data_IF_528750590639
#
_entry.id   IF_528750590639
#
_cell.length_a   1.000
_cell.length_b   1.000
_cell.length_c   1.000
_cell.angle_alpha   90.00
_cell.angle_beta   90.00
_cell.angle_gamma   90.00
#
_symmetry.space_group_name_H-M   'P 1'
#
loop_
_entity.id
_entity.type
_entity.pdbx_description
1 polymer ?
#
# COMPACT_ATOMS: atom_id res chain seq x y z
N UNK A 1 20.15 29.49 2.40
CA UNK A 1 19.82 28.53 3.12
C UNK A 1 19.19 27.40 2.73
N UNK A 2 20.64 26.04 2.70
CA UNK A 2 19.90 24.93 2.17
C UNK A 2 18.39 24.27 2.70
N UNK A 3 17.72 24.00 1.91
CA UNK A 3 16.52 23.66 2.25
C UNK A 3 16.27 22.67 3.16
N UNK A 4 16.05 22.93 4.67
CA UNK A 4 16.00 21.80 5.93
C UNK A 4 14.99 20.56 5.55
N UNK A 5 14.12 20.82 4.99
CA UNK A 5 12.98 19.77 4.75
C UNK A 5 13.38 18.45 4.37
N UNK A 6 13.00 17.23 4.75
CA UNK A 6 13.35 16.14 3.98
C UNK A 6 12.36 15.58 2.57
N UNK A 7 13.17 14.90 1.94
CA UNK A 7 12.80 14.59 0.44
C UNK A 7 12.25 13.25 0.96
N UNK A 8 11.07 12.87 0.46
CA UNK A 8 10.50 11.39 1.10
C UNK A 8 9.54 11.21 -0.26
N UNK A 9 10.40 10.36 -1.22
CA UNK A 9 10.48 9.81 -2.21
C UNK A 9 9.49 8.52 -2.38
N UNK A 10 8.15 8.61 -2.50
CA UNK A 10 7.06 7.88 -2.78
C UNK A 10 7.21 6.78 -4.11
N UNK A 11 8.31 5.65 -3.71
CA UNK A 11 8.39 5.36 -5.10
C UNK A 11 7.22 3.85 -5.20
N UNK A 12 6.63 3.94 -6.29
CA UNK A 12 5.35 3.06 -6.33
C UNK A 12 6.12 1.89 -7.20
N UNK A 13 7.17 1.68 -7.49
CA UNK A 13 8.02 0.62 -8.48
C UNK A 13 7.53 0.30 -9.79
N UNK A 14 7.12 1.74 -10.09
CA UNK A 14 6.73 1.42 -11.95
C UNK A 14 7.56 2.20 -13.02
N UNK A 15 7.88 2.34 -13.93
CA UNK A 15 8.86 2.77 -14.33
C UNK A 15 8.83 4.56 -14.63
N UNK A 16 7.76 5.09 -14.00
CA UNK A 16 7.54 6.58 -13.96
C UNK A 16 8.26 6.95 -12.47
N UNK A 17 8.15 6.31 -11.64
CA UNK A 17 8.56 6.53 -10.22
C UNK A 17 10.02 6.29 -10.12
N UNK A 18 10.77 5.41 -11.24
CA UNK A 18 12.14 4.68 -11.22
C UNK A 18 12.72 5.46 -11.83
N UNK A 19 12.15 6.48 -13.64
CA UNK A 19 13.12 7.60 -14.09
C UNK A 19 13.32 8.73 -13.18
N UNK A 20 11.75 9.28 -12.51
CA UNK A 20 11.93 10.29 -11.54
C UNK A 20 13.32 10.21 -10.41
N UNK A 21 13.20 8.88 -9.99
CA UNK A 21 14.09 8.70 -8.39
C UNK A 21 15.93 8.99 -9.09
N UNK A 22 15.76 8.05 -10.68
CA UNK A 22 17.09 7.99 -11.56
C UNK A 22 17.69 9.47 -11.62
N UNK A 23 16.52 10.59 -11.80
CA UNK A 23 16.76 11.74 -12.12
C UNK A 23 17.02 12.22 -10.84
N UNK A 24 16.64 12.17 -10.07
CA UNK A 24 17.11 12.84 -8.27
C UNK A 24 18.43 12.37 -8.17
N UNK A 25 18.56 10.94 -8.55
CA UNK A 25 20.21 10.30 -7.42
C UNK A 25 21.03 11.35 -8.53
N UNK A 26 20.86 11.04 -10.20
CA UNK A 26 22.23 11.49 -10.50
C UNK A 26 22.42 12.74 -10.63
N UNK A 27 21.18 13.54 -10.42
CA UNK A 27 21.23 15.01 -9.81
C UNK A 27 21.99 15.82 -8.70
N UNK A 28 22.16 14.56 -7.69
CA UNK A 28 22.42 14.89 -6.28
C UNK A 28 21.27 15.42 -5.57
N UNK A 29 20.37 15.49 -5.75
CA UNK A 29 18.93 16.00 -5.50
C UNK A 29 18.39 15.57 -4.01
N UNK A 30 18.87 13.92 -3.48
CA UNK A 30 18.51 13.53 -2.14
C UNK A 30 19.75 13.56 -1.13
N UNK A 31 19.01 13.91 -0.07
CA UNK A 31 20.67 14.07 1.21
C UNK A 31 20.17 13.49 2.50
N UNK A 32 20.76 12.04 2.70
CA UNK A 32 20.27 11.42 4.37
C UNK A 32 20.50 11.89 5.50
N UNK A 33 21.38 13.05 5.56
CA UNK A 33 21.40 13.90 6.67
C UNK A 33 20.20 15.20 6.98
N UNK A 34 19.18 15.37 5.99
CA UNK A 34 18.53 15.99 5.96
C UNK A 34 16.97 15.32 6.13
N UNK A 35 17.18 13.96 6.46
CA UNK A 35 16.28 12.76 6.47
C UNK A 35 15.65 12.21 5.29
N UNK A 36 16.10 12.26 4.08
CA UNK A 36 15.33 11.85 2.92
C UNK A 36 15.77 10.61 3.21
N UNK A 37 14.62 10.09 2.34
CA UNK A 37 14.67 8.58 2.04
C UNK A 37 13.61 8.08 1.39
N UNK A 38 13.65 7.08 0.74
CA UNK A 38 12.70 6.41 -0.24
C UNK A 38 12.21 5.20 0.01
N UNK A 39 10.54 5.40 0.18
CA UNK A 39 9.56 4.02 0.52
C UNK A 39 8.83 3.08 -0.50
N UNK A 40 8.88 1.83 -0.62
CA UNK A 40 7.99 0.95 -1.44
C UNK A 40 7.36 0.81 -0.44
N UNK A 41 6.06 0.92 -1.03
CA UNK A 41 4.61 0.13 0.20
C UNK A 41 4.51 -1.23 -0.57
N UNK A 42 5.07 -2.26 -0.26
CA UNK A 42 4.67 -3.25 -0.51
C UNK A 42 3.13 -4.04 0.06
N UNK A 43 1.83 -3.98 -0.99
CA UNK A 43 0.68 -4.60 -0.76
C UNK A 43 0.74 -5.86 -1.00
N UNK A 44 1.42 -6.69 -1.27
CA UNK A 44 2.21 -8.21 -1.28
C UNK A 44 0.85 -8.50 -2.94
N UNK A 45 0.07 -7.63 -3.61
CA UNK A 45 -0.40 -8.23 -4.47
C UNK A 45 0.22 -7.11 -5.76
N UNK A 46 1.89 -7.13 -5.72
CA UNK A 46 2.30 -6.50 -6.81
C UNK A 46 2.89 -7.67 -7.67
N UNK A 47 2.90 -7.04 -9.33
CA UNK A 47 3.40 -8.52 -9.78
C UNK A 47 5.27 -8.84 -9.63
N UNK A 48 5.23 -9.74 -9.93
CA UNK A 48 6.62 -10.30 -9.75
C UNK A 48 7.89 -9.82 -10.16
N UNK A 49 7.71 -9.15 -11.52
CA UNK A 49 8.27 -8.07 -12.70
C UNK A 49 8.85 -6.93 -11.57
N UNK A 50 7.78 -6.53 -10.61
CA UNK A 50 7.72 -5.37 -9.90
C UNK A 50 9.21 -5.50 -8.99
N UNK A 51 8.90 -6.96 -7.89
CA UNK A 51 9.35 -6.52 -6.88
C UNK A 51 11.43 -6.87 -7.41
N UNK A 52 11.27 -7.82 -8.52
CA UNK A 52 12.59 -7.62 -9.32
C UNK A 52 13.05 -6.16 -9.63
N UNK A 53 12.49 -5.32 -10.57
CA UNK A 53 12.82 -3.97 -10.63
C UNK A 53 13.34 -2.98 -9.24
N UNK A 54 12.32 -3.22 -8.34
CA UNK A 54 12.36 -2.48 -7.26
C UNK A 54 13.50 -2.65 -6.52
N UNK A 55 13.97 -3.93 -6.73
CA UNK A 55 15.07 -4.63 -6.00
C UNK A 55 16.57 -4.08 -6.56
N UNK A 56 16.38 -4.22 -8.05
CA UNK A 56 17.96 -3.77 -8.57
C UNK A 56 17.50 -1.67 -8.70
N UNK A 57 16.59 -1.16 -8.20
CA UNK A 57 16.49 0.45 -8.34
C UNK A 57 16.71 0.42 -6.49
N UNK A 58 16.41 -0.10 -5.97
CA UNK A 58 16.91 -0.33 -4.06
C UNK A 58 18.52 -0.39 -3.74
N UNK A 59 19.19 -1.47 -4.89
CA UNK A 59 20.61 -1.47 -4.84
C UNK A 59 20.98 -0.76 -5.54
N UNK A 60 20.68 0.23 -6.50
CA UNK A 60 21.50 1.46 -7.13
C UNK A 60 21.66 2.38 -6.16
N UNK A 61 20.26 3.04 -5.39
CA UNK A 61 20.16 3.95 -4.41
C UNK A 61 21.33 3.78 -3.38
N UNK A 62 20.81 2.68 -2.60
CA UNK A 62 22.20 2.05 -1.41
C UNK A 62 23.49 2.35 -2.00
N UNK A 63 23.47 1.82 -2.63
CA UNK A 63 24.78 1.11 -2.76
C UNK A 63 25.78 2.17 -3.80
N UNK A 64 25.15 2.89 -4.89
CA UNK A 64 26.21 3.93 -5.64
C UNK A 64 25.40 5.22 -5.11
N UNK A 65 24.33 5.61 -4.51
CA UNK A 65 24.52 6.87 -4.03
C UNK A 65 24.32 7.10 -2.37
N UNK A 66 24.06 5.97 -1.68
CA UNK A 66 23.89 6.20 -0.16
C UNK A 66 22.46 6.57 0.38
N UNK A 67 21.55 6.52 -0.30
CA UNK A 67 20.24 6.72 -0.21
C UNK A 67 19.15 5.66 0.72
N UNK A 68 19.12 5.75 2.02
CA UNK A 68 18.44 4.80 2.26
C UNK A 68 16.91 4.40 1.45
N UNK A 69 16.17 3.42 1.15
CA UNK A 69 15.36 2.88 0.52
C UNK A 69 14.90 1.89 1.64
N UNK A 70 13.77 1.78 1.73
CA UNK A 70 12.73 1.22 2.78
C UNK A 70 11.83 0.11 2.10
N UNK A 71 11.39 -1.07 2.02
CA UNK A 71 10.62 -1.88 1.56
C UNK A 71 9.57 -1.95 2.89
N UNK A 72 8.31 -1.65 3.30
CA UNK A 72 7.61 -1.22 3.95
C UNK A 72 6.19 -2.08 3.76
N UNK A 73 5.24 -3.10 4.82
CA UNK A 73 3.91 -3.87 4.83
C UNK A 73 3.27 -3.44 5.78
N UNK A 74 2.19 -3.50 5.18
CA UNK A 74 1.18 -3.20 6.58
C UNK A 74 1.27 -4.38 7.28
N UNK A 75 0.94 -4.28 8.50
CA UNK A 75 0.88 -5.52 9.78
C UNK A 75 -0.22 -5.23 10.81
N UNK A 76 -0.77 -5.81 11.43
CA UNK A 76 -1.52 -5.98 12.60
C UNK A 76 -0.53 -5.82 13.82
N UNK A 77 -1.10 -5.23 15.50
CA UNK A 77 -0.70 -6.10 16.16
C UNK A 77 -1.81 -6.13 17.32
N UNK A 78 -1.85 -6.83 18.51
CA UNK A 78 -3.04 -6.95 18.94
C UNK A 78 -2.43 -6.04 20.51
N UNK A 79 -3.66 -5.23 20.72
CA UNK A 79 -3.45 -4.60 22.04
C UNK A 79 -4.50 -4.51 22.94
N UNK A 80 -4.41 -4.33 23.96
CA UNK A 80 -5.92 -3.64 25.10
C UNK A 80 -6.19 -2.28 25.14
N UNK A 81 -7.58 -1.70 25.11
CA UNK A 81 -7.68 -0.53 25.80
C UNK A 81 -7.91 -0.76 27.40
N UNK A 82 -7.73 0.80 28.02
CA UNK A 82 -7.83 0.99 29.19
C UNK A 82 -8.93 -0.38 30.39
N UNK A 83 -10.27 -1.10 28.99
CA UNK A 83 -10.81 -1.99 29.87
C UNK A 83 -10.74 -3.30 29.57
N UNK A 84 -9.21 -3.61 29.40
CA UNK A 84 -8.97 -5.07 28.89
C UNK A 84 -9.67 -5.85 28.03
N UNK A 85 -10.20 -4.66 26.70
CA UNK A 85 -10.64 -5.26 25.53
C UNK A 85 -9.74 -5.59 24.56
N UNK A 86 -9.45 -6.60 24.45
CA UNK A 86 -8.51 -6.75 23.09
C UNK A 86 -8.68 -6.51 21.60
N UNK A 87 -7.98 -5.91 20.87
CA UNK A 87 -7.90 -5.93 19.47
C UNK A 87 -6.85 -5.93 18.43
N UNK A 88 -7.04 -5.82 17.27
CA UNK A 88 -6.10 -5.84 16.11
C UNK A 88 -6.21 -3.80 15.78
N UNK A 89 -5.09 -3.42 16.34
CA UNK A 89 -4.50 -2.23 15.58
C UNK A 89 -3.57 -2.50 14.46
N UNK A 90 -3.70 -1.30 13.18
CA UNK A 90 -3.14 -1.13 12.41
C UNK A 90 -1.44 -0.60 12.77
N UNK A 91 -0.86 -1.24 12.15
CA UNK A 91 0.87 -0.39 12.36
C UNK A 91 1.81 -1.22 10.42
N UNK A 92 2.73 -0.75 10.89
CA UNK A 92 3.47 -1.10 9.54
C UNK A 92 4.74 -2.24 10.25
N UNK A 93 5.69 -2.92 9.30
CA UNK A 93 6.73 -3.34 9.13
C UNK A 93 7.73 -3.24 8.27
N UNK A 94 9.23 -3.71 8.53
CA UNK A 94 10.14 -3.63 7.61
C UNK A 94 10.13 -4.53 6.88
N UNK A 95 10.29 -4.88 5.40
CA UNK A 95 11.11 -6.44 5.28
C UNK A 95 12.40 -5.94 4.07
N UNK A 96 12.91 -7.51 3.85
CA UNK A 96 13.82 -7.36 3.17
C UNK A 96 13.56 -7.35 1.79
N UNK A 97 14.56 -6.88 0.81
CA UNK A 97 13.85 -7.12 -0.53
C UNK A 97 13.63 -8.51 -1.19
N UNK A 98 13.89 -9.71 -0.67
CA UNK A 98 14.17 -11.46 -1.24
C UNK A 98 12.81 -11.70 -0.13
N UNK A 99 12.03 -12.67 -1.25
CA UNK A 99 10.76 -13.35 -1.07
C UNK A 99 10.68 -14.13 0.50
N UNK A 100 9.47 -13.87 1.14
CA UNK A 100 9.44 -15.21 2.49
C UNK A 100 9.91 -16.16 2.06
N UNK A 101 10.56 -16.68 2.94
CA UNK A 101 10.73 -17.61 3.33
C UNK A 101 11.10 -18.38 4.63
N UNK A 102 11.26 -20.22 4.73
CA UNK A 102 11.73 -21.24 5.71
C UNK A 102 13.26 -19.90 6.20
N UNK A 103 13.90 -19.75 5.27
CA UNK A 103 15.32 -19.51 5.64
C UNK A 103 15.10 -18.04 5.48
N UNK A 104 13.82 -17.19 5.16
CA UNK A 104 14.27 -16.22 4.99
C UNK A 104 12.84 -15.32 5.99
N UNK A 105 12.46 -15.23 7.05
CA UNK A 105 11.77 -15.01 7.84
C UNK A 105 11.65 -13.28 7.65
N UNK A 106 12.64 -12.62 7.34
CA UNK A 106 12.52 -10.90 7.25
C UNK A 106 12.10 -10.87 5.67
N UNK A 107 11.72 -12.07 5.01
CA UNK A 107 11.52 -11.20 3.57
C UNK A 107 10.02 -10.80 3.56
N UNK A 108 9.78 -10.06 2.14
CA UNK A 108 8.33 -9.59 2.04
C UNK A 108 7.23 -11.14 1.43
N UNK A 109 6.23 -10.19 1.30
CA UNK A 109 5.00 -10.99 1.30
C UNK A 109 4.83 -10.79 -0.35
N UNK A 110 4.24 -11.89 -0.66
CA UNK A 110 3.85 -12.11 -2.08
C UNK A 110 2.30 -12.90 -2.46
N UNK A 111 2.22 -13.51 -1.27
CA UNK A 111 0.85 -14.61 -1.67
C UNK A 111 -0.52 -13.40 -1.56
N UNK A 112 -0.92 -12.08 -1.55
CA UNK A 112 -1.77 -11.31 -0.83
C UNK A 112 -1.80 -11.14 0.15
N UNK A 113 -1.00 -11.80 1.34
CA UNK A 113 -1.19 -11.89 2.83
C UNK A 113 -1.39 -10.68 3.27
N UNK A 114 -0.47 -9.83 3.17
CA UNK A 114 -0.94 -8.11 3.53
C UNK A 114 -1.73 -7.25 3.52
N UNK A 115 -2.80 -7.39 2.08
CA UNK A 115 -4.07 -7.49 1.45
C UNK A 115 -4.96 -7.88 2.34
N UNK A 116 -4.93 -9.41 2.07
CA UNK A 116 -5.94 -10.02 3.09
C UNK A 116 -5.53 -9.36 4.56
N UNK A 117 -4.81 -9.44 5.34
CA UNK A 117 -4.67 -9.23 6.76
C UNK A 117 -5.70 -7.43 6.78
N UNK A 118 -5.58 -6.46 5.45
CA UNK A 118 -6.13 -5.27 5.40
C UNK A 118 -7.36 -5.49 5.59
N UNK A 119 -7.69 -6.30 4.53
CA UNK A 119 -9.57 -6.42 4.22
C UNK A 119 -10.19 -7.66 5.34
N UNK A 120 -9.07 -7.92 6.04
CA UNK A 120 -9.71 -8.89 6.97
C UNK A 120 -10.27 -8.09 8.28
N UNK A 121 -9.11 -7.20 8.91
CA UNK A 121 -9.02 -5.56 9.65
C UNK A 121 -10.11 -4.94 9.38
N UNK A 122 -10.59 -4.77 8.15
CA UNK A 122 -11.52 -3.27 7.73
C UNK A 122 -13.01 -4.24 7.68
N UNK A 123 -13.02 -5.40 7.29
CA UNK A 123 -14.12 -6.14 7.29
C UNK A 123 -14.70 -5.93 5.72
N UNK A 124 -14.41 -5.21 4.85
CA UNK A 124 -14.70 -5.02 3.36
C UNK A 124 -13.55 -4.90 2.50
N UNK A 125 -14.60 -4.79 1.50
CA UNK A 125 -13.37 -4.69 0.14
C UNK A 125 -13.01 -3.59 -0.45
N UNK A 126 -12.32 -3.31 -0.45
CA UNK A 126 -11.49 -2.04 -1.77
C UNK A 126 -12.59 -1.95 -3.04
N UNK A 127 -12.91 -0.60 -3.09
CA UNK A 127 -13.85 -0.24 -4.82
C UNK A 127 -12.66 1.39 -4.90
N UNK A 128 -14.08 1.39 -5.94
CA UNK A 128 -13.72 3.09 -6.63
C UNK A 128 -14.45 3.95 -5.82
N UNK A 129 -15.15 3.28 -4.59
CA UNK A 129 -15.49 4.36 -3.31
C UNK A 129 -14.75 4.69 -2.31
N UNK A 130 -14.22 3.29 -1.96
CA UNK A 130 -13.65 3.05 -0.84
C UNK A 130 -12.51 2.47 -1.00
N UNK A 131 -11.56 3.50 -0.56
CA UNK A 131 -10.14 3.28 -1.39
C UNK A 131 -9.03 2.71 -0.13
N UNK A 132 -9.81 1.95 1.06
CA UNK A 132 -9.10 1.56 1.73
C UNK A 132 -7.92 0.81 1.97
N UNK A 133 -7.62 0.07 0.72
CA UNK A 133 -5.90 -0.29 0.04
C UNK A 133 -4.77 1.11 0.18
N UNK A 134 -5.92 1.75 -0.02
CA UNK A 134 -4.73 3.00 -0.68
C UNK A 134 -4.37 3.89 0.66
N UNK A 135 -6.13 4.04 1.65
CA UNK A 135 -5.62 4.37 2.98
C UNK A 135 -4.38 4.10 3.45
N UNK A 136 -5.00 2.49 4.25
CA UNK A 136 -4.41 1.73 5.45
C UNK A 136 -3.07 1.82 5.21
N UNK A 137 -2.61 0.91 3.37
CA UNK A 137 -1.27 0.38 3.06
C UNK A 137 -0.30 0.85 2.60
N UNK A 138 -1.06 1.90 2.22
CA UNK A 138 0.06 3.77 1.43
C UNK A 138 -0.06 4.44 2.54
N UNK A 139 -1.07 4.74 2.58
CA UNK A 139 -0.88 6.48 3.75
C UNK A 139 -0.58 5.96 5.28
N UNK A 140 -1.49 5.31 5.72
CA UNK A 140 -1.08 5.11 7.22
C UNK A 140 0.00 4.28 7.41
N UNK A 141 0.45 3.88 6.68
CA UNK A 141 2.07 3.38 7.08
C UNK A 141 3.10 3.69 6.54
N UNK A 142 3.04 4.57 5.65
CA UNK A 142 3.44 5.98 5.15
C UNK A 142 3.45 7.00 6.28
N UNK A 143 3.16 6.95 7.18
CA UNK A 143 2.72 8.46 8.11
C UNK A 143 3.35 7.68 9.37
N UNK A 144 2.85 6.60 9.69
CA UNK A 144 3.57 5.52 11.03
C UNK A 144 4.68 5.73 11.14
N UNK A 145 5.45 5.13 9.68
CA UNK A 145 6.50 5.31 9.53
C UNK A 145 7.34 6.34 9.52
N UNK A 146 6.93 7.78 8.83
CA UNK A 146 7.59 9.01 8.72
C UNK A 146 7.64 9.94 10.29
N UNK A 147 6.51 9.27 11.36
CA UNK A 147 6.85 9.47 12.74
C UNK A 147 7.53 8.81 13.64
N UNK A 148 8.13 7.84 12.99
CA UNK A 148 9.04 7.13 13.58
C UNK A 148 10.52 7.53 13.04
N UNK A 149 10.71 7.55 11.63
CA UNK A 149 12.06 8.38 10.54
C UNK A 149 12.12 9.97 11.46
N UNK A 150 11.64 10.63 11.45
CA UNK A 150 11.84 11.71 11.91
C UNK A 150 12.01 11.96 13.36
N UNK A 151 11.47 11.29 13.75
CA UNK A 151 12.02 10.92 15.68
C UNK A 151 13.74 10.84 15.74
N UNK A 152 13.58 10.73 14.64
CA UNK A 152 15.96 10.34 14.24
C UNK A 152 16.12 9.26 15.09
N UNK A 153 15.50 8.07 15.36
CA UNK A 153 15.65 7.06 16.36
C UNK A 153 16.48 5.78 15.75
N UNK A 154 17.32 5.24 16.01
CA UNK A 154 18.00 4.01 15.41
C UNK A 154 16.89 2.84 15.71
N UNK A 155 15.89 2.91 15.70
CA UNK A 155 14.53 1.24 15.32
C UNK A 155 13.39 1.75 15.18
N UNK A 156 12.27 1.03 14.73
CA UNK A 156 11.34 1.08 15.51
C UNK A 156 11.23 0.14 16.73
N UNK A 157 10.02 0.69 17.78
CA UNK A 157 9.70 -0.01 18.82
C UNK A 157 8.94 -0.98 18.47
N UNK A 158 9.00 -2.03 19.47
CA UNK A 158 8.03 -3.20 20.17
C UNK A 158 6.76 -2.54 20.17
N UNK A 159 5.57 -3.27 19.50
CA UNK A 159 4.00 -3.16 19.86
C UNK A 159 3.50 -4.12 20.05
N UNK A 160 2.48 -4.22 20.99
CA UNK A 160 1.09 -5.23 21.52
C UNK A 160 2.31 -5.68 22.61
N UNK A 161 1.29 -7.32 23.37
CA UNK A 161 1.46 -7.63 24.64
C UNK A 161 2.81 -8.04 24.82
N UNK A 162 3.31 -8.45 25.74
CA UNK A 162 4.30 -9.67 26.04
C UNK A 162 3.93 -11.05 26.02
N UNK A 163 2.66 -11.70 26.04
CA UNK A 163 2.32 -12.80 26.30
C UNK A 163 2.56 -13.46 24.92
N UNK A 164 2.61 -14.87 25.24
CA UNK A 164 3.27 -16.24 24.22
C UNK A 164 2.24 -16.75 23.10
N UNK A 165 0.81 -15.71 23.01
CA UNK A 165 -0.28 -16.04 22.40
C UNK A 165 -1.17 -15.11 22.04
N UNK A 166 -1.90 -15.03 21.01
CA UNK A 166 -3.36 -14.22 21.29
C UNK A 166 -4.20 -14.18 22.29
N UNK A 167 -4.43 -13.03 22.54
CA UNK A 167 -5.44 -12.52 23.69
C UNK A 167 -6.85 -11.81 23.10
N UNK A 168 -7.42 -12.01 21.73
CA UNK A 168 -8.37 -11.36 21.36
C UNK A 168 -9.18 -12.77 20.98
N UNK A 169 -10.51 -12.45 21.90
CA UNK A 169 -11.19 -13.13 21.93
C UNK A 169 -12.68 -12.89 21.12
N UNK A 170 -13.49 -13.91 20.57
CA UNK A 170 -14.40 -13.83 19.97
C UNK A 170 -15.42 -12.48 20.24
N UNK A 171 -15.96 -13.01 21.68
CA UNK A 171 -16.40 -11.66 22.72
C UNK A 171 -15.63 -9.83 22.67
N UNK A 172 -14.60 -9.92 22.69
CA UNK A 172 -14.08 -8.98 22.41
C UNK A 172 -14.38 -8.01 20.83
N UNK A 173 -14.33 -9.58 19.84
CA UNK A 173 -14.70 -8.75 18.53
C UNK A 173 -16.20 -8.58 17.66
N UNK A 174 -16.80 -9.09 19.01
CA UNK A 174 -18.51 -9.09 19.02
C UNK A 174 -18.81 -7.98 19.38
N UNK A 175 -18.25 -7.61 20.56
CA UNK A 175 -18.48 -6.20 21.77
C UNK A 175 -17.94 -4.81 20.52
N UNK A 176 -17.07 -5.42 20.16
CA UNK A 176 -16.28 -4.11 19.30
C UNK A 176 -17.34 -3.50 18.50
N UNK A 177 -17.60 -4.62 17.76
CA UNK A 177 -18.52 -4.94 16.77
C UNK A 177 -19.98 -4.01 16.74
N UNK A 178 -20.37 -4.40 17.93
CA UNK A 178 -22.22 -3.91 18.31
C UNK A 178 -21.51 -2.23 18.78
N UNK A 179 -20.46 -2.32 19.08
CA UNK A 179 -20.29 -0.84 20.21
C UNK A 179 -20.25 -0.04 19.08
N UNK A 180 -19.68 -0.32 17.66
CA UNK A 180 -19.59 0.90 16.48
C UNK A 180 -20.65 0.99 15.65
N UNK A 181 -21.93 -0.10 15.81
CA UNK A 181 -23.22 0.25 15.70
C UNK A 181 -23.46 -1.07 14.49
N UNK A 182 -22.12 -2.30 14.48
CA UNK A 182 -22.47 -3.31 13.80
C UNK A 182 -23.55 -4.17 13.72
N UNK A 183 -24.06 -4.49 12.60
CA UNK A 183 -25.20 -5.70 12.78
C UNK A 183 -25.31 -6.60 11.97
N UNK A 184 -23.66 -7.03 11.40
CA UNK A 184 -22.97 -8.34 10.79
C UNK A 184 -23.26 -9.39 11.87
N UNK A 185 -24.33 -10.61 11.16
CA UNK A 185 -23.98 -11.84 12.20
C UNK A 185 -22.61 -12.81 12.51
N UNK A 186 -22.63 -12.86 14.05
CA UNK A 186 -21.82 -13.33 14.87
C UNK A 186 -20.71 -14.58 13.87
N UNK A 187 -21.47 -15.38 12.91
CA UNK A 187 -20.91 -16.50 12.42
C UNK A 187 -20.05 -15.94 11.16
N UNK A 188 -20.86 -14.89 10.68
CA UNK A 188 -19.93 -14.38 9.35
C UNK A 188 -18.80 -12.96 9.96
N UNK A 189 -19.31 -12.41 10.92
CA UNK A 189 -17.75 -11.77 11.64
C UNK A 189 -17.18 -12.16 11.70
N UNK A 190 -17.45 -13.40 12.92
CA UNK A 190 -16.10 -14.30 13.10
C UNK A 190 -14.97 -14.40 12.26
N UNK A 191 -15.80 -15.49 11.05
CA UNK A 191 -15.12 -15.70 9.78
C UNK A 191 -14.09 -14.31 8.79
N UNK A 192 -14.95 -13.22 8.98
CA UNK A 192 -14.53 -12.08 8.12
C UNK A 192 -13.03 -12.09 8.97
N UNK A 193 -12.89 -12.16 10.44
CA UNK A 193 -12.11 -11.75 11.00
C UNK A 193 -10.87 -12.93 11.33
N UNK A 194 -10.87 -13.95 10.90
CA UNK A 194 -10.54 -15.19 11.23
C UNK A 194 -8.51 -14.85 10.90
N UNK A 195 -8.46 -14.04 9.29
CA UNK A 195 -7.21 -14.55 8.74
C UNK A 195 -6.18 -12.66 9.36
N UNK A 196 -7.11 -11.85 9.58
CA UNK A 196 -6.04 -10.88 10.73
C UNK A 196 -5.76 -11.29 12.27
N UNK A 197 -6.70 -12.52 12.69
CA UNK A 197 -6.11 -13.10 14.02
C UNK A 197 -5.49 -14.35 14.06
N UNK A 198 -5.02 -15.04 12.79
CA UNK A 198 -4.32 -15.72 12.84
C UNK A 198 -2.61 -15.08 12.07
N UNK A 199 -2.81 -13.87 12.21
CA UNK A 199 -1.85 -12.68 11.59
C UNK A 199 -0.33 -12.27 13.15
N UNK A 200 0.39 -12.15 12.99
CA UNK A 200 1.55 -12.13 13.87
C UNK A 200 0.98 -10.89 14.99
N UNK A 201 0.42 -11.43 16.11
CA UNK A 201 -0.10 -10.14 17.35
C UNK A 201 0.99 -8.99 18.13
N UNK A 202 2.14 -9.23 17.37
CA UNK A 202 3.13 -8.47 17.98
C UNK A 202 3.79 -7.48 16.69
N UNK A 203 4.38 -6.49 16.28
CA UNK A 203 5.26 -5.83 16.30
C UNK A 203 6.51 -5.94 16.70
N UNK A 204 7.64 -6.36 16.06
CA UNK A 204 8.59 -6.65 16.57
C UNK A 204 9.66 -5.29 16.67
N UNK A 205 10.36 -5.51 17.20
CA UNK A 205 11.76 -4.09 17.23
C UNK A 205 12.47 -4.70 16.05
N UNK A 206 12.38 -3.59 15.50
CA UNK A 206 13.58 -3.34 13.96
C UNK A 206 14.28 -2.67 14.20
N UNK A 207 15.61 -2.95 14.27
CA UNK A 207 16.85 -1.33 13.63
C UNK A 207 16.81 -1.07 12.58
N UNK A 208 17.00 0.39 12.01
CA UNK A 208 16.93 0.52 10.51
C UNK A 208 17.41 0.09 9.87
N UNK A 209 19.49 -0.20 10.37
CA UNK A 209 20.27 -0.43 9.51
C UNK A 209 19.92 -1.51 8.89
N UNK A 210 19.64 -2.78 10.04
CA UNK A 210 19.10 -4.09 9.40
C UNK A 210 18.82 -4.43 8.14
N UNK A 211 18.18 -2.96 7.59
CA UNK A 211 16.92 -3.28 6.55
C UNK A 211 17.30 -2.12 5.14
N UNK A 212 18.62 -1.79 5.40
CA UNK A 212 19.48 -0.87 4.25
C UNK A 212 20.37 -0.77 4.43
N UNK A 213 21.73 -0.74 3.50
CA UNK A 213 22.73 -0.77 2.98
C UNK A 213 23.05 0.58 2.83
N UNK A 214 22.38 1.67 2.78
CA UNK A 214 22.76 2.85 3.17
C UNK A 214 23.15 3.49 4.35
N UNK A 215 24.00 4.06 5.06
CA UNK A 215 24.57 4.10 6.43
C UNK A 215 23.55 5.68 6.49
N UNK A 216 22.62 5.43 8.02
CA UNK A 216 21.78 5.92 8.44
C UNK A 216 22.42 7.14 8.94
N UNK A 217 22.46 8.52 8.80
CA UNK A 217 23.13 9.41 8.89
C UNK A 217 21.93 10.50 9.12
N UNK A 218 20.98 10.86 10.18
CA UNK A 218 19.91 11.58 9.96
C UNK A 218 20.55 12.90 10.79
N UNK A 219 21.02 14.01 10.35
CA UNK A 219 21.62 15.23 11.16
C UNK A 219 20.60 16.85 10.97
N UNK A 220 19.33 16.75 11.90
CA UNK A 220 18.71 17.45 10.99
C UNK A 220 17.88 18.18 12.31
N UNK A 221 18.20 19.40 12.80
CA UNK A 221 17.47 19.90 14.34
C UNK A 221 16.10 20.34 14.12
N UNK A 222 15.76 20.80 12.65
CA UNK A 222 14.25 21.33 12.29
C UNK A 222 13.52 19.83 13.14
N UNK A 223 13.72 18.80 12.70
CA UNK A 223 13.18 17.56 12.92
C UNK A 223 12.58 17.29 14.34
N UNK A 224 14.16 17.89 15.14
CA UNK A 224 14.09 17.67 16.94
C UNK A 224 12.70 18.30 17.55
N UNK A 225 13.10 19.16 16.91
CA UNK A 225 11.60 20.40 17.19
C UNK A 225 10.10 19.72 17.36
N UNK A 226 10.06 18.81 15.88
CA UNK A 226 8.52 17.85 16.43
C UNK A 226 8.29 16.78 17.19
N UNK A 227 9.58 16.66 17.55
CA UNK A 227 9.81 15.44 19.06
C UNK A 227 8.82 15.99 19.91
N UNK A 228 7.23 14.76 20.23
CA UNK A 228 6.93 14.37 21.81
C UNK A 228 7.29 12.92 22.09
N UNK A 229 7.84 13.08 23.32
CA UNK A 229 8.22 11.40 23.69
C UNK A 229 8.75 10.91 22.97
N UNK A 230 8.52 9.87 22.12
CA UNK A 230 9.47 8.87 21.17
C UNK A 230 8.81 8.96 19.78
N UNK A 231 8.00 10.05 19.19
CA UNK A 231 7.60 10.19 18.03
C UNK A 231 7.58 11.76 17.41
N UNK A 232 7.99 11.61 16.33
CA UNK A 232 7.80 12.77 15.57
C UNK A 232 6.29 13.62 15.14
N UNK A 233 5.60 14.26 15.66
CA UNK A 233 4.19 14.78 14.80
C UNK A 233 4.35 15.26 13.89
N UNK A 234 3.26 14.17 13.06
CA UNK A 234 3.11 15.08 11.36
C UNK A 234 1.38 16.05 11.16
N UNK A 235 0.70 16.13 12.70
CA UNK A 235 -0.65 16.69 12.93
C UNK A 235 -0.36 17.71 13.95
N UNK A 236 -0.81 18.86 14.05
CA UNK A 236 -0.90 20.23 15.33
C UNK A 236 0.36 20.61 14.49
N UNK A 237 0.29 21.75 15.87
CA UNK A 237 1.25 22.65 15.71
C UNK A 237 2.79 22.56 15.10
N UNK A 238 3.42 21.33 16.29
CA UNK A 238 4.43 20.85 15.84
C UNK A 238 4.69 19.85 14.34
N UNK A 239 3.58 19.75 13.31
CA UNK A 239 4.29 19.02 12.57
C UNK A 239 5.44 19.04 11.58
N UNK A 240 5.91 17.82 11.25
CA UNK A 240 7.24 18.26 10.03
C UNK A 240 6.72 18.85 9.18
N UNK A 241 7.63 20.30 8.55
CA UNK A 241 7.24 20.08 7.46
C UNK A 241 8.23 19.06 6.27
N UNK A 242 7.74 18.71 5.60
CA UNK A 242 8.62 17.78 4.43
C UNK A 242 7.72 17.88 3.12
N UNK A 243 9.04 17.65 1.69
CA UNK A 243 8.56 17.56 0.85
C UNK A 243 8.17 15.94 0.28
N UNK A 244 6.89 15.53 -0.47
CA UNK A 244 6.71 14.27 -1.15
C UNK A 244 7.18 14.05 -2.80
N UNK A 245 7.67 13.59 -2.92
CA UNK A 245 8.25 13.19 -3.93
C UNK A 245 7.53 12.17 -5.07
N UNK A 246 7.27 12.75 -6.03
CA UNK A 246 5.92 11.70 -7.06
C UNK A 246 6.24 11.56 -8.27
N UNK A 247 6.30 10.27 -8.74
CA UNK A 247 6.48 9.91 -10.45
C UNK A 247 5.16 9.77 -11.00
N UNK A 248 4.92 11.34 -11.17
CA UNK A 248 3.44 11.45 -11.78
C UNK A 248 3.86 12.03 -13.09
N UNK A 249 3.84 11.83 -14.53
CA UNK A 249 4.03 12.29 -16.03
C UNK A 249 3.03 13.79 -15.80
N UNK A 250 3.28 14.20 -16.55
CA UNK A 250 2.36 15.47 -17.38
C UNK A 250 1.54 15.61 -17.88
N UNK A 251 1.28 13.63 -18.44
CA UNK A 251 0.23 14.00 -19.81
C UNK A 251 -0.59 13.06 -18.74
N UNK A 252 -0.59 12.63 -17.05
CA UNK A 252 -1.71 12.04 -16.44
C UNK A 252 -2.37 13.08 -15.26
N UNK A 253 -2.85 14.35 -16.48
CA UNK A 253 -3.79 15.68 -16.03
C UNK A 253 -4.90 15.03 -15.18
N UNK A 254 -5.37 14.37 -15.16
CA UNK A 254 -6.30 13.66 -14.27
C UNK A 254 -5.97 13.86 -12.64
N UNK A 255 -4.86 13.04 -12.76
CA UNK A 255 -4.03 12.26 -11.09
C UNK A 255 -3.84 14.05 -10.89
N UNK A 256 -2.85 14.77 -11.32
CA UNK A 256 -2.38 15.87 -11.03
C UNK A 256 -3.71 17.01 -10.34
N UNK A 257 -4.67 16.71 -10.71
CA UNK A 257 -5.99 17.33 -10.24
C UNK A 257 -6.20 16.91 -9.23
N UNK A 258 -6.08 15.90 -9.39
CA UNK A 258 -6.68 15.26 -7.64
C UNK A 258 -5.51 15.33 -6.92
N UNK A 259 -4.32 15.35 -7.14
CA UNK A 259 -3.58 15.31 -6.12
C UNK A 259 -3.78 16.81 -5.54
N UNK A 260 -3.68 17.69 -6.56
CA UNK A 260 -3.92 19.02 -5.99
C UNK A 260 -4.92 19.19 -5.05
N UNK A 261 -6.30 18.89 -5.53
CA UNK A 261 -7.38 19.19 -4.63
C UNK A 261 -7.47 18.55 -3.08
N UNK A 262 -6.57 17.30 -3.07
CA UNK A 262 -6.23 16.92 -1.76
C UNK A 262 -5.21 17.41 -1.14
N UNK A 263 -4.66 18.07 -1.69
CA UNK A 263 -3.48 18.61 -0.63
C UNK A 263 -4.27 20.41 -0.03
N UNK A 264 -5.34 20.64 -0.82
CA UNK A 264 -5.53 21.68 -0.77
C UNK A 264 -7.08 21.48 0.52
N UNK A 265 -7.55 20.30 0.29
CA UNK A 265 -8.16 19.47 1.57
C UNK A 265 -8.00 19.61 2.52
N UNK A 266 -6.70 18.96 2.78
CA UNK A 266 -5.84 18.93 4.31
C UNK A 266 -5.03 19.96 4.66
N UNK A 267 -4.69 20.58 3.98
CA UNK A 267 -4.49 22.11 4.47
C UNK A 267 -5.53 22.52 5.38
N UNK A 268 -6.50 22.75 4.91
CA UNK A 268 -7.89 23.61 5.27
C UNK A 268 -8.16 22.49 6.48
N UNK A 269 -8.41 21.20 6.84
CA UNK A 269 -9.32 20.42 7.37
C UNK A 269 -8.36 19.95 8.65
N UNK A 270 -6.76 20.07 8.44
CA UNK A 270 -5.78 19.70 9.62
C UNK A 270 -5.90 18.27 10.03
N UNK A 271 -5.87 17.79 9.18
CA UNK A 271 -6.74 16.09 9.36
C UNK A 271 -5.66 15.56 11.04
N UNK A 272 -6.30 14.62 11.40
CA UNK A 272 -6.18 15.08 13.41
C UNK A 272 -5.86 12.92 13.28
N UNK A 273 -5.41 12.36 12.25
CA UNK A 273 -5.29 10.99 11.97
C UNK A 273 -4.15 10.31 11.08
N UNK A 274 -3.75 9.70 11.34
CA UNK A 274 -2.13 9.09 10.31
C UNK A 274 -2.74 8.37 8.63
N UNK A 275 -4.30 8.24 8.91
CA UNK A 275 -5.29 7.76 7.74
C UNK A 275 -5.52 9.17 6.75
N UNK A 276 -5.15 10.14 7.34
CA UNK A 276 -5.33 11.50 6.61
C UNK A 276 -3.84 12.11 5.77
N UNK A 277 -4.19 12.64 4.83
CA UNK A 277 -2.64 13.43 4.52
C UNK A 277 -2.33 14.73 5.63
N UNK A 278 -1.21 14.40 6.09
CA UNK A 278 -0.19 15.33 6.94
C UNK A 278 -0.59 16.92 6.44
N UNK A 279 -0.31 17.91 6.96
CA UNK A 279 -0.56 18.67 6.50
C UNK A 279 0.39 20.02 6.91
N UNK A 280 1.68 19.23 7.17
CA UNK A 280 2.79 19.44 6.52
C UNK A 280 3.85 18.97 5.38
N UNK A 281 2.90 18.48 5.10
CA UNK A 281 3.43 17.65 3.70
C UNK A 281 2.82 18.61 1.94
N UNK A 282 4.40 18.77 1.42
CA UNK A 282 4.50 19.79 0.21
C UNK A 282 4.45 18.02 -0.74
N UNK A 283 3.75 18.37 -2.01
CA UNK A 283 4.08 17.80 -3.00
C UNK A 283 5.34 18.02 -3.74
N UNK A 284 5.91 17.50 -4.51
CA UNK A 284 6.76 18.02 -5.25
C UNK A 284 6.62 16.80 -6.26
N UNK A 285 6.97 17.03 -7.70
CA UNK A 285 6.49 16.13 -9.04
C UNK A 285 7.39 16.66 -10.31
N UNK A 286 8.57 16.45 -10.01
CA UNK A 286 9.83 16.65 -10.62
C UNK A 286 9.03 15.98 -12.21
N UNK A 287 8.81 15.41 -12.82
CA UNK A 287 8.32 14.94 -14.15
C UNK A 287 7.61 15.76 -14.71
N UNK A 288 6.81 16.53 -14.00
CA UNK A 288 5.37 17.45 -14.49
C UNK A 288 6.15 18.30 -14.91
N UNK A 289 7.23 19.38 -13.65
CA UNK A 289 7.38 20.30 -14.58
C UNK A 289 8.63 20.34 -15.23
N UNK A 290 9.22 18.53 -15.43
CA UNK A 290 10.00 18.94 -16.48
C UNK A 290 9.11 17.74 -18.07
N UNK A 291 7.79 18.39 -18.64
CA UNK A 291 7.01 18.31 -19.37
C UNK A 291 7.26 16.28 -19.79
N UNK A 292 7.62 15.52 -18.85
CA UNK A 292 7.83 14.49 -19.04
C UNK A 292 6.65 13.43 -19.32
N UNK A 293 6.74 12.85 -20.49
CA UNK A 293 5.29 12.06 -20.99
C UNK A 293 6.06 10.53 -20.84
N UNK A 294 4.87 10.42 -21.29
CA UNK A 294 4.83 8.50 -21.72
C UNK A 294 5.47 7.87 -22.30
N UNK A 295 5.77 8.51 -23.52
CA UNK A 295 7.03 7.96 -24.43
C UNK A 295 8.06 7.89 -24.40
N UNK A 296 8.77 9.57 -23.04
CA UNK A 296 9.61 9.86 -22.90
C UNK A 296 10.38 8.80 -21.83
N UNK A 297 9.73 8.09 -21.03
CA UNK A 297 9.70 7.38 -20.12
C UNK A 297 10.11 6.08 -20.49
N UNK A 298 9.38 5.33 -21.89
CA UNK A 298 9.80 4.62 -22.08
C UNK A 298 11.39 4.36 -22.88
N UNK A 299 11.08 5.85 -23.50
CA UNK A 299 12.72 5.78 -24.21
C UNK A 299 13.64 5.73 -23.35
N UNK A 300 13.56 6.46 -22.17
CA UNK A 300 14.41 6.94 -20.87
C UNK A 300 14.80 4.97 -20.63
N UNK A 301 13.82 4.65 -20.60
CA UNK A 301 14.44 2.62 -20.41
C UNK A 301 14.93 1.87 -21.00
N UNK A 302 14.42 2.30 -22.16
CA UNK A 302 15.01 1.42 -23.57
C UNK A 302 16.28 1.78 -23.47
N UNK A 303 17.20 2.92 -23.11
CA UNK A 303 18.26 3.03 -22.84
C UNK A 303 19.00 2.21 -21.84
N UNK A 304 18.60 1.76 -20.46
CA UNK A 304 18.81 1.26 -20.03
C UNK A 304 19.17 -0.34 -19.94
N UNK A 305 20.25 -0.77 -19.12
CA UNK A 305 20.84 -2.13 -19.04
C UNK A 305 19.79 -2.89 -18.22
N UNK A 306 18.71 -2.49 -17.95
CA UNK A 306 17.51 -2.99 -17.62
C UNK A 306 16.32 -2.36 -17.18
N UNK A 307 15.31 -2.94 -17.39
CA UNK A 307 13.58 -2.32 -17.48
C UNK A 307 13.11 -3.36 -16.32
N UNK A 308 11.98 -2.74 -16.11
CA UNK A 308 10.38 -3.04 -15.74
C UNK A 308 9.87 -3.96 -16.70
N UNK A 309 9.76 -5.30 -16.15
CA UNK A 309 9.37 -6.40 -17.46
C UNK A 309 7.83 -6.55 -17.74
N UNK A 310 7.12 -4.94 -17.77
CA UNK A 310 5.67 -5.16 -17.83
C UNK A 310 5.44 -4.38 -18.97
N UNK A 311 4.23 -4.53 -19.84
CA UNK A 311 3.94 -4.17 -20.60
C UNK A 311 3.92 -2.68 -21.09
N UNK A 312 4.02 -1.54 -21.58
CA UNK A 312 3.46 0.03 -21.79
C UNK A 312 2.58 0.24 -22.07
N UNK A 313 1.91 -0.20 -22.16
CA UNK A 313 -0.07 -0.27 -22.41
C UNK A 313 -0.80 0.09 -21.37
N UNK A 314 -0.04 -0.13 -20.03
CA UNK A 314 -0.65 0.01 -18.62
C UNK A 314 -1.84 -1.37 -18.51
N UNK A 315 -1.82 -2.18 -19.18
CA UNK A 315 -2.48 -3.18 -18.90
C UNK A 315 -1.89 -4.38 -17.73
N UNK A 316 -0.80 -4.45 -18.23
CA UNK A 316 0.49 -5.10 -16.99
C UNK A 316 0.62 -4.12 -15.54
N UNK A 317 0.35 -3.74 -14.81
CA UNK A 317 0.47 -2.42 -14.33
C UNK A 317 1.00 -3.43 -12.56
N UNK A 318 1.95 -2.78 -11.61
CA UNK A 318 2.23 -2.97 -10.62
C UNK A 318 1.17 -4.17 -9.73
N UNK A 319 -0.24 -3.34 -9.00
CA UNK A 319 -1.14 -4.52 -9.22
C UNK A 319 -2.43 -5.20 -10.29
N UNK A 320 -1.74 -6.46 -10.48
CA UNK A 320 -1.97 -7.01 -11.49
C UNK A 320 -4.00 -6.46 -11.98
N UNK A 321 -4.72 -7.35 -10.99
CA UNK A 321 -5.57 -7.21 -10.92
C UNK A 321 -6.69 -6.33 -9.88
N UNK A 322 -5.86 -5.16 -10.27
CA UNK A 322 -6.41 -3.84 -9.31
C UNK A 322 -7.79 -3.74 -9.71
N UNK A 323 -9.10 -3.56 -8.76
CA UNK A 323 -10.13 -2.94 -9.13
C UNK A 323 -10.58 -2.08 -9.63
N UNK A 324 -9.87 -0.68 -9.96
CA UNK A 324 -9.73 -0.06 -10.45
C UNK A 324 -9.19 -0.25 -12.28
N UNK A 325 -9.26 -1.34 -12.56
CA UNK A 325 -9.33 -1.37 -14.05
C UNK A 325 -10.66 -1.40 -14.33
N UNK A 326 -11.26 -1.36 -15.78
CA UNK A 326 -12.34 -1.92 -16.32
C UNK A 326 -12.19 -3.35 -16.16
N UNK A 327 -13.62 -3.88 -16.37
CA UNK A 327 -13.72 -5.45 -16.52
C UNK A 327 -13.18 -5.65 -17.94
N UNK A 328 -13.48 -5.33 -19.24
CA UNK A 328 -12.59 -5.39 -20.22
C UNK A 328 -10.95 -5.68 -20.15
N UNK A 329 -10.18 -4.10 -19.32
CA UNK A 329 -8.75 -5.19 -18.87
C UNK A 329 -8.78 -6.08 -18.29
N UNK A 330 -9.44 -6.34 -16.96
CA UNK A 330 -8.88 -7.73 -16.19
C UNK A 330 -9.54 -9.16 -17.01
N UNK A 331 -10.48 -8.96 -17.97
CA UNK A 331 -10.95 -10.06 -18.65
C UNK A 331 -9.41 -10.13 -19.68
N UNK A 332 -8.35 -8.87 -20.77
CA UNK A 332 -7.72 -9.52 -21.40
C UNK A 332 -6.54 -9.78 -20.42
N UNK A 333 -6.45 -9.23 -19.05
CA UNK A 333 -5.31 -9.79 -17.99
C UNK A 333 -5.14 -11.24 -18.01
N UNK A 334 -6.72 -11.96 -17.52
CA UNK A 334 -6.99 -13.17 -17.24
C UNK A 334 -6.95 -13.78 -18.16
N UNK A 335 -7.44 -13.75 -19.73
CA UNK A 335 -6.83 -13.98 -20.99
C UNK A 335 -5.35 -14.43 -21.61
N UNK A 336 -4.33 -13.16 -20.89
CA UNK A 336 -2.94 -13.66 -21.26
C UNK A 336 -2.29 -14.15 -20.62
N UNK A 337 -2.67 -14.59 -19.05
CA UNK A 337 -2.65 -15.10 -17.68
C UNK A 337 -3.09 -16.76 -18.28
N UNK A 338 -3.92 -17.32 -18.63
CA UNK A 338 -3.92 -18.57 -19.11
C UNK A 338 -2.81 -19.58 -19.55
N UNK A 339 -2.40 -19.15 -20.34
CA UNK A 339 -0.87 -19.91 -20.70
C UNK A 339 0.19 -19.64 -19.95
N UNK A 340 0.29 -19.17 -18.69
CA UNK A 340 1.05 -18.96 -18.11
C UNK A 340 1.35 -19.99 -16.63
N UNK A 341 2.45 -20.35 -15.93
CA UNK A 341 2.63 -21.48 -14.55
C UNK A 341 2.51 -20.59 -13.74
N UNK A 342 1.32 -20.18 -13.01
CA UNK A 342 0.68 -18.93 -12.18
C UNK A 342 0.46 -19.88 -11.11
N UNK A 343 0.96 -19.32 -9.69
CA UNK A 343 0.80 -20.57 -8.28
C UNK A 343 -1.06 -18.98 -8.41
N UNK A 344 -1.90 -19.61 -8.29
CA UNK A 344 -3.29 -19.67 -8.12
C UNK A 344 -3.41 -19.43 -6.84
N UNK A 345 -2.75 -19.51 -5.88
CA UNK A 345 -2.74 -18.77 -4.55
C UNK A 345 -2.28 -17.29 -4.11
N UNK A 346 -1.72 -17.26 -5.60
CA UNK A 346 -1.47 -15.72 -4.96
C UNK A 346 -2.35 -14.31 -6.49
N UNK A 347 -2.16 -13.22 -5.57
CA UNK A 347 -2.29 -12.18 -6.38
C UNK A 347 -2.46 -11.96 -8.07
N UNK A 348 -1.57 -13.42 -8.49
CA UNK A 348 -0.89 -12.80 -10.01
C UNK A 348 -2.29 -13.82 -10.61
N UNK A 349 -3.05 -14.58 -9.96
CA UNK A 349 -3.97 -15.72 -10.81
C UNK A 349 -5.15 -14.67 -10.83
N UNK A 350 -6.13 -14.64 -11.15
CA UNK A 350 -7.67 -14.35 -11.10
C UNK A 350 -8.29 -15.43 -9.94
N UNK A 351 -8.32 -16.51 -9.59
CA UNK A 351 -8.64 -17.18 -8.75
C UNK A 351 -8.47 -17.05 -7.32
N UNK A 352 -7.39 -16.34 -7.27
CA UNK A 352 -7.18 -15.41 -5.96
C UNK A 352 -7.92 -14.39 -5.54
N UNK A 353 -8.36 -13.62 -6.56
CA UNK A 353 -9.41 -12.57 -6.49
C UNK A 353 -10.90 -12.98 -6.51
N UNK A 354 -10.75 -13.93 -7.30
CA UNK A 354 -12.46 -14.76 -7.04
C UNK A 354 -12.53 -15.15 -5.58
N UNK A 355 -11.82 -15.92 -5.04
CA UNK A 355 -11.97 -16.61 -3.66
C UNK A 355 -11.47 -15.17 -2.32
N UNK A 356 -11.17 -14.16 -2.62
CA UNK A 356 -11.16 -13.14 -2.08
C UNK A 356 -12.33 -12.25 -2.04
N UNK A 357 -12.92 -11.61 -3.31
CA UNK A 357 -13.87 -11.87 -3.58
C UNK A 357 -15.01 -12.30 -2.70
N UNK A 358 -15.29 -13.73 -3.23
CA UNK A 358 -16.29 -14.35 -2.66
C UNK A 358 -16.11 -14.07 -0.51
N UNK A 359 -15.00 -14.39 -0.53
CA UNK A 359 -15.02 -14.37 1.23
C UNK A 359 -15.13 -12.92 2.18
N UNK A 360 -14.73 -12.09 1.51
CA UNK A 360 -14.70 -10.73 2.19
C UNK A 360 -16.12 -9.74 0.94
N UNK A 361 -16.65 -10.24 0.35
CA UNK A 361 -17.89 -9.38 -0.38
C UNK A 361 -19.43 -9.22 1.32
N UNK A 362 -20.23 -8.22 1.35
CA UNK A 362 -20.78 -8.04 1.86
C UNK A 362 -22.11 -8.78 1.35
N UNK A 363 -22.40 -9.77 2.03
CA UNK A 363 -23.90 -10.39 1.56
C UNK A 363 -24.77 -9.25 2.01
N UNK A 364 -25.76 -8.92 1.10
CA UNK A 364 -27.11 -8.15 1.53
C UNK A 364 -27.83 -8.72 2.79
N UNK A 365 -28.50 -9.70 2.19
CA UNK A 365 -29.41 -11.16 2.59
C UNK A 365 -28.97 -11.92 3.86
N UNK A 366 -27.44 -12.43 3.58
CA UNK A 366 -27.01 -13.07 4.40
C UNK A 366 -26.66 -12.27 5.96
N UNK A 367 -26.64 -11.16 5.55
CA UNK A 367 -25.82 -9.84 7.06
C UNK A 367 -27.42 -9.30 7.21
N UNK A 368 -28.81 -9.68 6.95
CA UNK A 368 -29.65 -8.81 7.32
C UNK A 368 -30.04 -7.46 6.50
N UNK A 369 -29.11 -7.04 5.69
CA UNK A 369 -29.18 -5.86 5.35
C UNK A 369 -30.01 -5.07 4.49
N UNK A 370 -30.84 -3.79 4.38
CA UNK A 370 -31.96 -3.11 3.86
C UNK A 370 -31.48 -3.84 2.04
N UNK A 371 -32.37 -3.81 1.11
CA UNK A 371 -31.79 -3.85 -0.29
C UNK A 371 -32.70 -2.43 -1.27
N UNK A 372 -32.15 -1.26 -1.19
CA UNK A 372 -32.32 -0.84 -1.72
C UNK A 372 -32.58 -0.88 -3.53
N UNK A 373 -31.84 -1.52 -4.00
CA UNK A 373 -31.54 -1.49 -5.44
C UNK A 373 -32.11 -2.95 -5.86
N UNK A 374 -32.69 -3.68 -6.57
CA UNK A 374 -33.24 -4.91 -6.99
C UNK A 374 -32.11 -5.68 -7.45
N UNK A 375 -31.65 -4.83 -8.00
CA UNK A 375 -30.17 -5.83 -8.52
C UNK A 375 -28.96 -5.74 -7.73
N UNK A 376 -29.00 -5.86 -6.60
CA UNK A 376 -28.04 -5.87 -5.53
C UNK A 376 -28.07 -6.62 -4.48
N UNK A 377 -27.17 -7.75 -4.70
CA UNK A 377 -27.40 -9.20 -3.75
C UNK A 377 -25.95 -8.76 -2.90
N UNK A 378 -24.85 -8.05 -3.56
CA UNK A 378 -23.44 -8.12 -2.47
C UNK A 378 -23.09 -6.51 -2.92
N UNK A 379 -22.29 -6.52 -1.73
CA UNK A 379 -21.44 -5.22 -2.23
C UNK A 379 -19.52 -5.37 -1.94
N UNK A 380 -18.99 -5.63 -2.76
CA UNK A 380 -17.84 -6.15 -3.37
C UNK A 380 -16.86 -5.05 -3.70
N UNK A 381 -15.65 -5.52 -4.88
CA UNK A 381 -14.68 -4.37 -5.20
C UNK A 381 -15.29 -3.23 -6.43
N UNK A 382 -16.25 -3.77 -6.65
CA UNK A 382 -17.36 -2.87 -7.85
C UNK A 382 -18.40 -2.34 -7.28
N UNK A 383 -18.50 -2.31 -6.23
CA UNK A 383 -19.66 -1.74 -5.40
C UNK A 383 -21.22 -3.05 -5.59
N UNK A 384 -21.56 -2.35 -5.73
CA UNK A 384 -22.99 -3.25 -5.63
C UNK A 384 -23.53 -4.71 -6.64
N UNK A 385 -23.22 -5.45 -6.89
CA UNK A 385 -22.77 -6.69 -7.74
C UNK A 385 -23.97 -7.94 -7.22
N UNK A 386 -25.10 -7.89 -8.34
CA UNK A 386 -25.86 -9.44 -8.23
C UNK A 386 -24.99 -10.64 -8.11
N UNK A 387 -23.58 -10.50 -8.68
CA UNK A 387 -22.72 -11.94 -9.33
C UNK A 387 -21.35 -11.37 -8.86
N UNK A 388 -20.71 -12.11 -8.87
CA UNK A 388 -19.08 -12.24 -8.44
C UNK A 388 -18.27 -11.70 -9.48
N UNK A 389 -17.70 -10.61 -9.73
CA UNK A 389 -17.48 -9.62 -11.00
C UNK A 389 -16.13 -10.58 -11.42
N UNK A 390 -15.13 -10.67 -10.79
CA UNK A 390 -14.29 -11.66 -10.90
C UNK A 390 -14.13 -13.34 -11.13
N UNK A 391 -15.45 -13.83 -10.62
CA UNK A 391 -15.94 -15.16 -11.38
C UNK A 391 -16.57 -14.96 -12.95
N UNK A 392 -17.00 -14.30 -13.12
CA UNK A 392 -17.84 -13.74 -14.04
C UNK A 392 -17.04 -13.87 -15.08
N UNK A 393 -15.71 -13.16 -14.72
CA UNK A 393 -14.30 -12.37 -15.85
C UNK A 393 -13.87 -13.84 -15.88
N UNK A 394 -13.67 -14.96 -15.25
CA UNK A 394 -12.85 -15.90 -15.26
C UNK A 394 -13.64 -16.85 -15.96
N UNK A 395 -14.66 -17.36 -16.00
CA UNK A 395 -15.72 -18.19 -16.22
C UNK A 395 -15.63 -17.62 -18.10
N UNK A 396 -15.95 -16.46 -18.41
CA UNK A 396 -15.56 -15.86 -19.65
C UNK A 396 -14.87 -16.34 -20.47
N UNK A 397 -13.60 -15.94 -19.65
CA UNK A 397 -11.99 -16.34 -20.04
C UNK A 397 -12.18 -17.86 -20.49
N UNK A 398 -12.57 -18.92 -19.40
CA UNK A 398 -12.27 -20.01 -19.29
C UNK A 398 -13.25 -20.70 -21.16
N UNK A 399 -14.51 -20.37 -21.08
CA UNK A 399 -15.85 -20.27 -21.83
C UNK A 399 -14.56 -19.82 -23.53
N UNK A 400 -13.82 -19.18 -23.31
CA UNK A 400 -12.80 -18.74 -24.74
C UNK A 400 -13.46 -16.89 -25.00
N UNK A 401 -14.15 -16.44 -24.41
CA UNK A 401 -14.53 -15.22 -24.95
C UNK A 401 -13.27 -14.22 -25.32
N UNK A 402 -13.33 -13.85 -26.06
CA UNK A 402 -12.68 -12.77 -26.76
C UNK A 402 -13.22 -11.48 -26.03
N UNK A 403 -12.17 -10.44 -25.53
CA UNK A 403 -12.38 -9.37 -25.16
C UNK A 403 -12.35 -8.29 -26.94
N UNK A 404 -13.70 -6.97 -26.64
CA UNK A 404 -13.65 -6.75 -27.98
C UNK A 404 -12.42 -5.34 -27.75
N UNK A 405 -11.45 -5.67 -28.61
CA UNK A 405 -10.46 -4.33 -28.82
C UNK A 405 -11.02 -3.02 -28.55
N UNK A 406 -11.82 -2.50 -29.45
CA UNK A 406 -12.54 -1.20 -28.30
C UNK A 406 -12.65 -1.27 -27.15
N UNK A 407 -13.22 -2.19 -25.87
CA UNK A 407 -13.23 -1.90 -24.87
C UNK A 407 -11.81 -1.56 -23.71
N UNK A 408 -10.88 -2.13 -24.88
CA UNK A 408 -9.66 -1.85 -24.02
C UNK A 408 -8.91 -0.47 -24.07
N UNK A 409 -9.30 0.60 -25.31
CA UNK A 409 -9.24 1.48 -25.36
C UNK A 409 -9.85 2.42 -23.99
#
# INVERSE_FOLDING_TARGET
MSNKKPYIVKFSGGRSSAMMLMKLLKNNQLNPKRGDIIIFNNTSAEHPATYEFTRKIKKIAEEEYNIPFFWIEYQTYEDSNGTYQWSRRPSYKLVNDQPLSRDNLSGYRYKGEVFEEMISLSGFLPSMVSRVCTLSMKIFVTNAFLSDWFAQKQSIERLGHYGNAPKMSDDDVIKTHKKNGGSVPKSILLSKKAFVRSCAFVREKQFWQDWTKANIVIDNKVLTESVVGNKAQLYGDLAVDYVSILGIRSDEQRRITKIENRIDEAQENQGKSLFNQPHGESIFAPLVDGNITQEQVIEFWERQNFNLKLSNTGLFSNCLYCPLKSKAKLQQIATLQLEQNIDKDTPESIDWWVNIEKKYSRDLVAEDRNITKDNTKFVGFFGGINKFVFEDIKKKVDDGERVDPELLK
#
